data_IF_632561639195
#
_entry.id   IF_632561639195
#
_cell.length_a   1.000
_cell.length_b   1.000
_cell.length_c   1.000
_cell.angle_alpha   90.00
_cell.angle_beta   90.00
_cell.angle_gamma   90.00
#
_symmetry.space_group_name_H-M   'P 1'
#
loop_
_entity.id
_entity.type
_entity.pdbx_description
1 polymer ?
#
# COMPACT_ATOMS: atom_id res chain seq x y z
N UNK A 1 -5.08 27.89 -1.56
CA UNK A 1 -5.55 26.44 -1.61
C UNK A 1 -4.23 26.25 0.19
N UNK A 2 -5.00 26.31 1.25
CA UNK A 2 -4.02 26.58 2.40
C UNK A 2 -3.30 25.47 2.51
N UNK A 3 -1.96 25.53 3.16
CA UNK A 3 -1.12 24.32 3.02
C UNK A 3 -1.98 23.39 4.03
N UNK A 4 -1.76 22.05 4.13
CA UNK A 4 -2.24 20.81 5.14
C UNK A 4 -1.51 21.82 6.30
N UNK A 5 -2.65 21.62 7.84
CA UNK A 5 -2.27 22.44 9.12
C UNK A 5 -0.70 22.14 9.09
N UNK A 6 -0.21 23.40 9.46
CA UNK A 6 1.28 22.71 9.93
C UNK A 6 1.01 22.21 11.51
N UNK A 7 1.38 21.57 11.61
CA UNK A 7 0.64 20.74 12.79
C UNK A 7 0.00 19.11 12.79
N UNK A 8 -0.61 18.48 11.63
CA UNK A 8 -1.40 17.54 11.72
C UNK A 8 -0.26 16.33 11.59
N UNK A 9 -0.35 15.65 12.81
CA UNK A 9 0.51 14.28 13.27
C UNK A 9 -0.61 13.27 14.23
N UNK A 10 -0.69 12.14 14.06
CA UNK A 10 -1.29 11.53 15.18
C UNK A 10 -0.56 11.73 16.56
N UNK A 11 -1.09 11.45 17.87
CA UNK A 11 -1.04 11.60 18.76
C UNK A 11 -0.30 9.98 19.48
N UNK A 12 0.99 9.88 19.90
CA UNK A 12 1.16 8.43 20.03
C UNK A 12 0.25 7.54 20.94
N UNK A 13 -0.09 8.21 21.92
CA UNK A 13 -1.47 7.58 22.90
C UNK A 13 -2.21 7.51 22.01
N UNK A 14 -2.89 7.90 20.96
CA UNK A 14 -4.15 7.63 20.07
C UNK A 14 -3.83 6.70 19.12
N UNK A 15 -2.06 6.94 18.85
CA UNK A 15 -1.52 5.42 17.89
C UNK A 15 -2.00 3.80 18.57
N UNK A 16 -1.81 4.42 19.71
CA UNK A 16 -1.30 2.67 20.62
C UNK A 16 -3.04 2.20 21.13
N UNK A 17 -3.66 3.46 21.16
CA UNK A 17 -5.40 3.14 21.38
C UNK A 17 -6.33 2.37 20.36
N UNK A 18 -5.81 3.39 19.18
CA UNK A 18 -6.64 2.77 17.74
C UNK A 18 -5.91 1.59 17.46
N UNK A 19 -4.67 1.06 17.69
CA UNK A 19 -3.75 -0.29 17.58
C UNK A 19 -4.07 -1.05 18.12
N UNK A 20 -5.04 -1.26 19.65
CA UNK A 20 -5.29 -2.00 20.46
C UNK A 20 -6.14 -3.19 19.58
N UNK A 21 -7.48 -2.84 19.33
CA UNK A 21 -8.53 -3.56 19.10
C UNK A 21 -7.42 -4.15 18.10
N UNK A 22 -6.93 -3.96 17.09
CA UNK A 22 -6.47 -4.12 15.65
C UNK A 22 -5.65 -5.24 15.97
N UNK A 23 -4.82 -5.52 17.10
CA UNK A 23 -3.87 -6.49 17.74
C UNK A 23 -4.79 -7.80 18.19
N UNK A 24 -5.43 -7.41 18.92
CA UNK A 24 -6.30 -8.10 19.41
C UNK A 24 -7.27 -9.11 18.52
N UNK A 25 -7.47 -8.07 17.80
CA UNK A 25 -8.52 -8.97 16.15
C UNK A 25 -7.16 -9.89 14.97
N UNK A 26 -6.33 -9.35 15.46
CA UNK A 26 -5.26 -9.69 14.69
C UNK A 26 -4.80 -11.07 14.98
N UNK A 27 -4.76 -11.01 16.08
CA UNK A 27 -4.29 -12.37 17.51
C UNK A 27 -5.00 -13.43 17.12
N UNK A 28 -6.47 -13.24 17.29
CA UNK A 28 -7.43 -13.75 17.35
C UNK A 28 -8.10 -14.08 15.62
N UNK A 29 -7.62 -14.07 14.46
CA UNK A 29 -7.59 -14.13 13.27
C UNK A 29 -7.14 -15.79 12.71
N UNK A 30 -8.15 -16.48 12.32
CA UNK A 30 -7.44 -18.00 11.61
C UNK A 30 -6.44 -17.75 10.43
N UNK A 31 -5.48 -18.35 10.51
CA UNK A 31 -4.36 -18.12 9.83
C UNK A 31 -3.69 -19.50 9.32
N UNK A 32 -3.56 -19.61 8.00
CA UNK A 32 -2.74 -20.77 7.28
C UNK A 32 -2.03 -20.33 6.56
N UNK A 33 -1.10 -20.23 6.49
CA UNK A 33 0.08 -19.88 5.62
C UNK A 33 -0.18 -20.60 4.19
N UNK A 34 -0.37 -19.62 3.05
CA UNK A 34 -0.82 -20.41 0.99
C UNK A 34 0.58 -21.36 1.34
N UNK A 35 0.21 -22.25 1.13
CA UNK A 35 1.37 -23.60 0.64
C UNK A 35 2.66 -23.32 -0.34
N UNK A 36 2.99 -23.62 0.11
CA UNK A 36 4.58 -23.41 -0.22
C UNK A 36 5.56 -21.60 0.23
N UNK A 37 4.98 -20.62 0.95
CA UNK A 37 4.85 -19.65 1.24
C UNK A 37 6.19 -20.02 2.62
N UNK A 38 7.14 -19.36 2.25
CA UNK A 38 8.09 -19.55 3.23
C UNK A 38 7.88 -18.32 4.24
N UNK A 39 7.13 -17.26 4.05
CA UNK A 39 7.02 -16.12 5.13
C UNK A 39 5.01 -15.76 5.63
N UNK A 40 5.21 -15.49 6.93
CA UNK A 40 4.21 -15.10 7.43
C UNK A 40 3.50 -13.43 7.21
N UNK A 41 2.53 -14.12 6.59
CA UNK A 41 1.53 -12.57 6.25
C UNK A 41 0.99 -11.97 7.07
N UNK A 42 0.81 -12.98 8.11
CA UNK A 42 0.21 -12.28 9.56
C UNK A 42 1.54 -11.88 10.38
N UNK A 43 2.44 -12.25 10.52
CA UNK A 43 3.64 -11.82 11.14
C UNK A 43 4.06 -10.16 10.12
N UNK A 44 3.93 -10.22 9.13
CA UNK A 44 3.70 -8.80 8.60
C UNK A 44 3.54 -8.22 8.85
N UNK A 45 1.91 -8.27 8.93
CA UNK A 45 0.74 -7.53 9.15
C UNK A 45 1.21 -7.02 10.82
N UNK A 46 1.44 -7.77 11.34
CA UNK A 46 1.54 -7.66 13.16
C UNK A 46 2.60 -6.91 13.71
N UNK A 47 3.91 -6.99 12.54
CA UNK A 47 5.07 -5.85 12.82
C UNK A 47 4.56 -4.50 12.00
N UNK A 48 3.54 -4.16 11.76
CA UNK A 48 3.23 -2.94 11.05
C UNK A 48 2.31 -1.88 12.45
N UNK A 49 1.84 -2.98 13.69
CA UNK A 49 1.18 -2.29 14.45
C UNK A 49 2.17 -1.80 15.40
N UNK A 50 1.89 -0.24 15.77
CA UNK A 50 2.64 0.41 17.03
C UNK A 50 2.79 -0.74 18.30
N UNK A 51 3.62 -0.39 18.51
CA UNK A 51 4.29 -1.69 20.17
C UNK A 51 4.34 -0.67 21.13
N UNK A 52 3.70 -1.37 22.53
CA UNK A 52 3.61 -0.81 23.43
C UNK A 52 4.67 -0.22 24.46
N UNK A 53 5.95 -0.73 23.92
CA UNK A 53 7.33 -1.42 24.40
C UNK A 53 7.72 -0.01 24.22
N UNK A 54 8.74 0.58 25.17
CA UNK A 54 9.44 1.61 25.19
C UNK A 54 10.78 1.58 24.08
N UNK A 55 10.26 1.81 22.61
CA UNK A 55 11.56 2.48 22.11
C UNK A 55 12.72 3.16 22.81
N UNK A 56 13.77 3.23 22.87
CA UNK A 56 15.26 3.94 22.74
C UNK A 56 14.73 5.19 22.77
N UNK A 57 15.53 6.20 23.34
CA UNK A 57 15.17 7.58 22.91
C UNK A 57 15.62 8.68 21.71
N UNK A 58 14.85 7.69 20.19
CA UNK A 58 15.18 8.24 19.37
C UNK A 58 14.62 9.60 18.91
N UNK A 59 14.86 10.98 19.14
CA UNK A 59 14.40 11.67 19.29
C UNK A 59 13.88 12.18 17.71
N UNK A 60 13.25 12.56 17.61
CA UNK A 60 12.21 13.85 16.52
C UNK A 60 11.24 12.85 16.06
N UNK A 61 10.15 13.38 15.39
CA UNK A 61 9.01 13.45 14.91
C UNK A 61 8.96 12.18 14.02
N UNK A 62 10.04 11.86 13.25
CA UNK A 62 10.18 10.36 12.39
C UNK A 62 9.88 8.84 12.60
N UNK A 63 9.80 8.88 13.98
CA UNK A 63 10.09 7.79 14.80
C UNK A 63 8.23 7.41 15.26
N UNK A 64 7.50 8.62 15.11
CA UNK A 64 5.68 8.48 15.33
C UNK A 64 5.36 8.49 14.01
N UNK A 65 6.10 9.32 12.95
CA UNK A 65 5.28 8.88 12.04
C UNK A 65 5.78 7.83 11.28
N UNK A 66 6.57 6.96 11.43
CA UNK A 66 6.53 5.39 11.19
C UNK A 66 5.78 4.78 11.62
N UNK A 67 5.51 5.14 13.07
CA UNK A 67 4.03 4.44 13.90
C UNK A 67 3.17 4.09 12.67
N UNK A 68 2.76 5.83 12.72
CA UNK A 68 1.30 5.67 11.85
C UNK A 68 1.51 5.51 10.50
N UNK A 69 2.92 5.64 9.47
CA UNK A 69 2.84 4.72 8.05
C UNK A 69 2.18 3.40 8.29
N UNK A 70 3.09 3.29 9.43
CA UNK A 70 2.89 1.22 9.90
C UNK A 70 1.53 1.08 10.23
N UNK A 71 0.69 1.86 10.85
CA UNK A 71 -0.63 1.31 11.19
C UNK A 71 -1.17 1.50 9.98
N UNK A 72 -1.21 2.74 9.41
CA UNK A 72 -2.35 2.90 8.06
C UNK A 72 -2.06 1.76 7.13
N UNK A 73 -0.82 1.49 7.01
CA UNK A 73 -0.12 0.34 5.74
C UNK A 73 -1.07 -1.04 6.35
N UNK A 74 -1.00 -1.52 7.81
CA UNK A 74 -2.19 -2.29 8.04
C UNK A 74 -3.32 -2.38 7.67
N UNK A 75 -3.96 -1.02 7.86
CA UNK A 75 -5.07 -1.28 7.32
C UNK A 75 -5.62 -0.70 6.42
N UNK A 76 -4.79 -0.50 5.48
CA UNK A 76 -4.95 -0.14 4.04
C UNK A 76 -4.62 -2.43 3.36
N UNK A 77 -3.70 -3.12 3.96
CA UNK A 77 -3.81 -4.79 3.62
C UNK A 77 -5.02 -4.97 4.20
N UNK A 78 -5.64 -4.76 5.36
CA UNK A 78 -6.83 -5.68 6.07
C UNK A 78 -7.95 -5.22 5.01
N UNK A 79 -8.35 -4.17 5.11
CA UNK A 79 -9.32 -3.01 3.74
C UNK A 79 -9.22 -3.45 2.18
N UNK A 80 -7.88 -4.19 1.62
CA UNK A 80 -7.65 -4.75 0.49
C UNK A 80 -8.25 -6.14 0.23
N UNK A 81 -8.25 -7.10 1.48
CA UNK A 81 -8.35 -8.04 1.32
C UNK A 81 -9.63 -8.72 0.87
N UNK A 82 -9.48 -9.68 -0.17
CA UNK A 82 -10.25 -10.04 -0.79
C UNK A 82 -10.44 -11.49 -1.01
N UNK A 83 -11.53 -12.27 -1.02
CA UNK A 83 -11.73 -13.83 -1.59
C UNK A 83 -11.36 -14.44 -2.40
N UNK A 84 -10.87 -13.32 -3.57
CA UNK A 84 -10.66 -13.52 -4.50
C UNK A 84 -9.11 -13.68 -4.93
N UNK A 85 -8.34 -13.43 -4.19
CA UNK A 85 -6.69 -12.97 -3.70
C UNK A 85 -6.42 -13.63 -2.48
N UNK A 86 -5.68 -14.97 -2.59
CA UNK A 86 -4.90 -15.64 -1.71
C UNK A 86 -4.11 -15.31 -0.55
N UNK A 87 -3.11 -14.08 -1.04
CA UNK A 87 -2.41 -13.60 0.30
C UNK A 87 -3.23 -13.14 1.15
N UNK A 88 -4.56 -12.26 1.20
CA UNK A 88 -5.51 -12.06 1.74
C UNK A 88 -6.52 -12.40 2.33
N UNK A 89 -7.17 -13.81 1.43
CA UNK A 89 -8.28 -13.75 1.78
C UNK A 89 -8.48 -14.62 3.44
N UNK A 90 -7.57 -15.35 4.22
CA UNK A 90 -7.80 -15.45 5.58
C UNK A 90 -7.84 -14.19 6.32
N UNK A 91 -7.57 -12.97 6.18
CA UNK A 91 -8.24 -11.82 6.99
C UNK A 91 -9.59 -12.10 7.32
N UNK A 92 -10.31 -11.97 8.48
CA UNK A 92 -11.53 -11.66 8.80
C UNK A 92 -12.05 -10.45 8.26
N UNK A 93 -13.76 -10.41 8.33
CA UNK A 93 -14.43 -9.21 7.39
C UNK A 93 -14.60 -8.36 9.03
N UNK A 94 -14.69 -8.99 10.10
CA UNK A 94 -14.36 -8.53 11.35
C UNK A 94 -13.38 -7.48 11.38
N UNK A 95 -11.81 -7.83 10.93
CA UNK A 95 -10.87 -7.70 11.26
C UNK A 95 -10.86 -5.73 10.02
N UNK A 96 -11.55 -6.83 8.67
CA UNK A 96 -11.23 -5.36 7.63
C UNK A 96 -12.64 -3.84 8.87
N UNK A 97 -13.38 -4.45 9.24
CA UNK A 97 -14.33 -3.07 9.68
C UNK A 97 -13.68 -2.76 10.80
N UNK A 98 -12.69 -3.42 11.42
CA UNK A 98 -12.35 -3.01 12.66
C UNK A 98 -10.96 -1.77 12.00
N UNK A 99 -10.40 -2.48 10.83
CA UNK A 99 -9.57 -1.35 10.10
C UNK A 99 -9.82 -0.23 9.28
N UNK A 100 -11.48 -0.38 8.97
CA UNK A 100 -11.98 0.81 8.84
C UNK A 100 -12.35 2.02 9.49
N UNK A 101 -12.92 1.57 10.70
CA UNK A 101 -13.22 1.90 11.84
C UNK A 101 -11.42 2.96 12.23
N UNK A 102 -10.63 2.06 12.29
CA UNK A 102 -9.02 2.92 13.10
C UNK A 102 -8.75 3.80 11.72
N UNK A 103 -9.18 3.72 10.73
CA UNK A 103 -8.60 4.51 9.44
C UNK A 103 -9.54 5.95 9.74
N UNK A 104 -10.66 5.60 10.45
CA UNK A 104 -11.90 7.19 10.73
C UNK A 104 -11.15 7.79 11.59
N UNK A 105 -10.46 6.92 12.86
CA UNK A 105 -10.36 7.41 13.80
C UNK A 105 -8.70 7.91 13.55
N UNK A 106 -7.66 7.61 13.46
CA UNK A 106 -6.73 7.93 12.59
C UNK A 106 -6.94 9.54 11.52
N UNK A 107 -7.35 9.46 11.19
CA UNK A 107 -7.67 10.93 10.56
C UNK A 107 -8.55 11.73 11.09
N UNK A 108 -9.41 11.63 11.86
CA UNK A 108 -9.40 12.65 13.52
C UNK A 108 -8.60 13.00 14.29
N UNK A 109 -8.17 11.78 15.16
CA UNK A 109 -7.01 12.31 16.20
C UNK A 109 -5.48 12.95 15.41
N UNK A 110 -5.08 12.98 14.12
CA UNK A 110 -4.00 13.38 13.30
C UNK A 110 -4.78 14.96 13.02
N UNK A 111 -6.31 15.23 13.19
CA UNK A 111 -7.00 16.63 12.81
C UNK A 111 -6.91 16.77 11.12
N UNK A 112 -7.36 15.80 10.28
CA UNK A 112 -7.68 15.86 8.94
C UNK A 112 -9.02 15.73 9.11
N UNK A 113 -9.87 16.70 7.76
CA UNK A 113 -11.18 16.65 7.61
C UNK A 113 -11.90 15.28 6.97
N UNK A 114 -11.06 14.22 6.38
CA UNK A 114 -11.34 12.64 6.11
C UNK A 114 -10.23 12.27 5.62
N UNK A 115 -10.22 10.77 5.72
CA UNK A 115 -9.65 9.45 5.37
C UNK A 115 -8.98 10.44 3.75
N UNK A 116 -9.61 10.60 2.79
CA UNK A 116 -8.77 11.10 1.70
C UNK A 116 -7.67 12.26 1.85
N UNK A 117 -8.32 13.23 3.14
CA UNK A 117 -7.18 14.04 3.25
C UNK A 117 -5.91 13.28 4.02
N UNK A 118 -6.13 12.48 5.05
CA UNK A 118 -5.23 11.91 5.74
C UNK A 118 -4.13 10.96 4.76
N UNK A 119 -4.56 10.42 3.90
CA UNK A 119 -4.36 9.67 3.07
C UNK A 119 -3.28 10.39 1.97
N UNK A 120 -3.48 11.38 1.63
CA UNK A 120 -2.87 12.27 0.59
C UNK A 120 -1.69 13.21 1.26
N UNK A 121 -2.14 13.44 2.73
CA UNK A 121 -0.96 14.10 3.20
C UNK A 121 0.05 12.51 3.89
N UNK A 122 -0.29 11.80 3.99
CA UNK A 122 0.48 10.16 3.93
C UNK A 122 1.08 9.75 2.82
N UNK A 123 0.71 9.69 2.16
CA UNK A 123 1.42 9.19 1.26
C UNK A 123 2.87 9.72 0.70
N UNK A 124 3.45 10.61 0.83
CA UNK A 124 5.39 10.85 0.60
C UNK A 124 5.78 9.64 2.01
N UNK A 125 5.17 9.92 2.61
CA UNK A 125 5.89 8.34 3.65
C UNK A 125 5.40 7.08 3.65
N UNK A 126 4.29 6.52 2.58
CA UNK A 126 3.76 5.28 2.64
C UNK A 126 4.51 4.84 1.18
N UNK A 127 3.89 5.26 0.23
CA UNK A 127 4.28 5.08 -1.14
C UNK A 127 5.97 4.88 -1.15
N UNK A 128 6.68 5.75 -1.21
CA UNK A 128 8.27 5.27 -1.75
C UNK A 128 8.54 3.86 -1.00
N UNK A 129 8.65 3.16 0.46
CA UNK A 129 8.65 1.90 1.01
C UNK A 129 7.63 1.18 0.26
N UNK A 130 6.39 1.17 -0.34
CA UNK A 130 5.63 0.03 -0.91
C UNK A 130 6.90 -0.33 -1.86
N UNK A 131 6.70 0.69 -2.88
CA UNK A 131 7.52 0.44 -4.37
C UNK A 131 9.32 -0.10 -4.09
N UNK A 132 9.69 0.46 -2.63
CA UNK A 132 10.84 -0.43 -2.87
C UNK A 132 10.95 -1.97 -2.22
N UNK A 133 9.40 -2.18 -1.71
CA UNK A 133 9.23 -4.01 -1.09
C UNK A 133 8.96 -4.02 -2.35
N UNK A 134 8.34 -4.33 -3.62
CA UNK A 134 7.73 -4.03 -4.90
C UNK A 134 8.87 -4.24 -5.91
N UNK A 135 9.86 -3.48 -6.00
CA UNK A 135 11.44 -2.85 -6.72
C UNK A 135 11.93 -4.77 -6.35
N UNK A 136 12.50 -4.56 -5.04
CA UNK A 136 13.13 -5.46 -4.01
C UNK A 136 13.02 -6.96 -4.53
N UNK A 137 11.48 -7.39 -4.97
CA UNK A 137 11.72 -8.55 -5.34
C UNK A 137 11.26 -9.08 -6.90
N UNK A 138 11.75 -7.84 -7.64
CA UNK A 138 11.79 -7.87 -9.24
C UNK A 138 13.10 -8.66 -9.46
N UNK A 139 12.68 -9.69 -10.60
CA UNK A 139 14.07 -10.52 -11.18
C UNK A 139 14.76 -9.64 -12.07
N UNK A 140 15.30 -8.50 -11.92
CA UNK A 140 16.46 -7.80 -12.34
C UNK A 140 16.91 -8.42 -12.91
N UNK A 141 17.39 -8.72 -14.30
CA UNK A 141 18.18 -9.76 -15.09
C UNK A 141 19.73 -9.14 -15.07
N UNK A 142 19.79 -7.97 -14.75
CA UNK A 142 21.06 -7.36 -14.47
C UNK A 142 21.90 -6.91 -13.27
N UNK A 143 21.35 -7.64 -12.11
CA UNK A 143 21.16 -7.51 -10.65
C UNK A 143 21.51 -8.90 -9.68
N UNK A 144 22.44 -9.39 -10.22
CA UNK A 144 23.14 -10.63 -9.54
C UNK A 144 23.80 -10.21 -8.88
N UNK A 145 23.78 -9.36 -7.41
CA UNK A 145 24.86 -8.99 -6.68
C UNK A 145 24.03 -9.93 -5.44
N UNK A 146 25.58 -11.16 -6.00
CA UNK A 146 25.73 -12.35 -5.06
C UNK A 146 25.53 -12.03 -3.12
N UNK A 147 24.43 -12.27 -2.50
CA UNK A 147 24.47 -12.10 -0.94
C UNK A 147 23.83 -11.37 -0.61
N UNK A 148 22.64 -10.27 -1.56
CA UNK A 148 21.61 -10.14 -0.67
C UNK A 148 19.95 -11.00 -1.26
N UNK A 149 19.84 -11.19 0.41
CA UNK A 149 18.42 -12.13 0.92
C UNK A 149 16.96 -11.26 -0.19
N UNK A 150 16.80 -11.45 -1.05
CA UNK A 150 15.33 -11.34 -1.70
C UNK A 150 14.48 -11.28 -0.81
N UNK A 151 13.59 -10.14 -0.76
CA UNK A 151 12.33 -10.69 0.24
C UNK A 151 11.48 -11.58 -0.08
N UNK A 152 10.49 -12.22 0.12
CA UNK A 152 9.68 -13.37 -0.21
C UNK A 152 8.49 -12.02 -1.18
N UNK A 153 7.94 -12.74 -1.88
CA UNK A 153 7.25 -12.17 -3.24
C UNK A 153 5.85 -12.28 -2.38
N UNK A 154 5.39 -12.65 -0.89
CA UNK A 154 4.45 -12.30 -0.28
C UNK A 154 4.23 -10.73 0.05
N UNK A 155 5.72 -10.59 0.32
CA UNK A 155 6.01 -9.09 0.85
C UNK A 155 5.32 -7.77 -0.53
N UNK A 156 5.58 -8.27 -1.56
CA UNK A 156 5.15 -7.50 -2.64
C UNK A 156 3.80 -7.79 -3.29
N UNK A 157 3.28 -8.99 -3.22
CA UNK A 157 1.53 -9.04 -2.90
C UNK A 157 1.18 -7.84 -1.70
N UNK A 158 1.82 -8.45 -0.30
CA UNK A 158 0.93 -7.46 0.37
C UNK A 158 0.99 -5.90 0.07
N UNK A 159 2.48 -5.97 -0.64
CA UNK A 159 2.70 -3.84 -0.89
C UNK A 159 1.77 -3.22 -2.22
N UNK A 160 1.34 -4.46 -2.94
CA UNK A 160 0.79 -3.93 -3.95
C UNK A 160 -0.45 -3.86 -3.46
N UNK A 161 -1.24 -4.52 -2.73
CA UNK A 161 -2.53 -4.81 -1.79
C UNK A 161 -3.06 -3.34 -1.55
N UNK A 162 -2.11 -2.66 -0.37
CA UNK A 162 -2.03 -1.56 0.19
C UNK A 162 -1.91 -0.57 -0.52
N UNK A 163 -1.02 -0.53 -1.50
CA UNK A 163 -0.86 0.86 -2.71
C UNK A 163 -2.33 0.90 -3.69
N UNK A 164 -2.72 -0.32 -3.82
CA UNK A 164 -4.03 -0.06 -4.73
C UNK A 164 -5.18 0.70 -3.42
N UNK A 165 -5.37 0.12 -2.03
CA UNK A 165 -6.70 0.38 -1.42
C UNK A 165 -5.67 2.28 -1.21
N UNK A 166 -5.02 2.73 -1.02
CA UNK A 166 -4.65 3.93 -0.94
C UNK A 166 -4.81 4.49 -2.00
N UNK A 167 -4.33 4.76 -3.17
CA UNK A 167 -4.59 4.91 -4.42
C UNK A 167 -6.08 5.20 -4.76
N UNK A 168 -6.91 4.19 -4.05
CA UNK A 168 -8.42 3.77 -4.49
C UNK A 168 -9.04 5.12 -3.25
N UNK A 169 -8.42 5.61 -2.64
CA UNK A 169 -9.22 6.69 -1.44
C UNK A 169 -9.06 8.46 -2.13
N UNK A 170 -8.23 7.92 -3.04
CA UNK A 170 -7.58 9.70 -3.49
C UNK A 170 -8.45 10.04 -4.49
N UNK A 171 -9.18 10.89 -4.88
CA UNK A 171 -9.68 11.07 -6.40
C UNK A 171 -8.59 12.41 -7.34
N UNK A 172 -9.51 13.03 -8.16
CA UNK A 172 -9.55 14.09 -8.81
C UNK A 172 -9.93 15.36 -8.02
N UNK A 173 -8.94 16.37 -7.82
CA UNK A 173 -7.82 16.53 -8.68
C UNK A 173 -6.92 16.03 -7.03
N UNK A 174 -6.71 15.95 -6.35
CA UNK A 174 -5.84 15.50 -4.85
C UNK A 174 -4.70 14.62 -5.60
N UNK A 175 -5.08 13.38 -6.85
CA UNK A 175 -4.66 12.41 -6.94
C UNK A 175 -3.55 13.08 -8.10
N UNK A 176 -3.69 13.87 -8.95
CA UNK A 176 -3.10 14.93 -9.72
C UNK A 176 -1.56 15.06 -9.39
N UNK A 177 -1.94 15.72 -8.10
CA UNK A 177 -0.59 16.48 -7.24
C UNK A 177 0.33 15.48 -6.32
N UNK A 178 0.02 14.07 -7.04
CA UNK A 178 0.70 12.72 -6.26
C UNK A 178 1.28 11.71 -7.74
N UNK A 179 0.67 12.34 -9.02
CA UNK A 179 1.46 11.42 -9.74
C UNK A 179 2.89 11.14 -9.97
N UNK A 180 3.43 11.91 -9.61
CA UNK A 180 5.21 12.01 -9.07
C UNK A 180 5.38 10.34 -8.26
N UNK A 181 4.64 10.48 -7.11
CA UNK A 181 4.57 9.41 -6.23
C UNK A 181 3.85 7.94 -7.00
N UNK A 182 3.04 7.87 -7.12
CA UNK A 182 1.84 6.83 -7.66
C UNK A 182 1.77 5.91 -9.00
N UNK A 183 2.63 6.90 -10.19
CA UNK A 183 2.84 6.65 -11.25
C UNK A 183 4.14 5.67 -11.19
N UNK A 184 4.89 6.07 -10.79
CA UNK A 184 6.53 5.14 -10.70
C UNK A 184 6.08 3.45 -9.92
N UNK A 185 5.67 4.20 -8.90
CA UNK A 185 4.99 2.87 -7.92
C UNK A 185 3.68 1.64 -8.85
N UNK A 186 3.21 2.16 -9.43
CA UNK A 186 2.03 1.52 -10.23
C UNK A 186 2.70 0.87 -11.75
N UNK A 187 3.47 1.51 -12.11
CA UNK A 187 4.71 0.74 -13.17
C UNK A 187 5.65 -0.36 -12.96
N UNK A 188 5.96 0.36 -11.75
CA UNK A 188 6.82 -0.81 -11.16
C UNK A 188 6.05 -2.06 -10.16
N UNK A 189 4.58 -2.06 -10.31
CA UNK A 189 3.62 -3.13 -9.74
C UNK A 189 3.79 -4.53 -11.15
N UNK A 190 3.31 -3.04 -12.08
CA UNK A 190 3.44 -3.68 -13.56
C UNK A 190 4.26 -4.23 -13.91
N UNK A 191 5.58 -4.09 -13.72
CA UNK A 191 6.67 -4.69 -14.37
C UNK A 191 7.15 -5.95 -13.76
N UNK A 192 6.46 -6.05 -12.68
CA UNK A 192 6.82 -7.20 -11.42
C UNK A 192 6.34 -8.76 -11.91
N UNK A 193 7.39 -9.77 -11.97
CA UNK A 193 6.63 -11.18 -12.28
C UNK A 193 5.38 -11.98 -11.84
N UNK A 194 5.40 -11.47 -10.72
CA UNK A 194 4.22 -12.50 -9.63
C UNK A 194 2.45 -12.19 -10.62
N UNK A 195 1.81 -12.27 -10.95
CA UNK A 195 0.56 -12.12 -11.85
C UNK A 195 -0.14 -11.06 -11.00
N UNK A 196 -0.20 -11.70 -9.52
CA UNK A 196 -1.29 -11.07 -8.60
C UNK A 196 -0.68 -9.61 -7.98
N UNK A 197 0.72 -9.46 -8.13
CA UNK A 197 1.29 -7.78 -8.30
C UNK A 197 0.85 -7.05 -9.57
N UNK A 198 0.95 -7.41 -10.81
CA UNK A 198 0.74 -6.82 -11.81
C UNK A 198 -0.93 -6.81 -11.78
N UNK A 199 -1.47 -7.63 -11.41
CA UNK A 199 -3.34 -7.30 -11.45
C UNK A 199 -3.28 -5.81 -10.62
N UNK A 200 -2.75 -6.09 -9.18
CA UNK A 200 -2.94 -4.87 -8.15
C UNK A 200 -2.47 -3.23 -9.07
N UNK A 201 -1.35 -3.44 -9.24
CA UNK A 201 -1.06 -2.59 -10.37
C UNK A 201 -1.77 -2.12 -10.95
N UNK A 202 -2.15 -2.70 -12.41
CA UNK A 202 -3.00 -2.29 -12.88
C UNK A 202 -4.47 -2.09 -12.65
N UNK A 203 -4.85 -2.51 -11.65
CA UNK A 203 -6.83 -2.01 -11.19
C UNK A 203 -5.90 -0.46 -10.83
N UNK A 204 -4.60 -0.36 -9.95
CA UNK A 204 -3.91 1.06 -9.80
C UNK A 204 -4.12 1.72 -9.95
N UNK A 205 -3.54 1.57 -11.46
CA UNK A 205 -3.54 2.64 -12.61
C UNK A 205 -4.43 2.74 -13.56
N UNK A 206 -5.08 1.64 -13.43
CA UNK A 206 -6.63 2.36 -14.17
C UNK A 206 -7.31 3.20 -13.33
N UNK A 207 -7.61 3.22 -12.23
CA UNK A 207 -7.81 4.27 -10.92
C UNK A 207 -7.20 5.51 -11.03
N UNK A 208 -5.80 5.61 -11.24
CA UNK A 208 -4.97 6.91 -12.09
C UNK A 208 -5.44 7.64 -12.94
N UNK A 209 -5.74 6.39 -13.91
CA UNK A 209 -5.60 7.18 -15.38
C UNK A 209 -7.55 7.88 -15.76
N UNK A 210 -8.31 7.27 -14.77
CA UNK A 210 -9.54 8.28 -14.68
C UNK A 210 -9.49 8.92 -13.80
N UNK A 211 -8.87 9.07 -12.89
CA UNK A 211 -8.75 10.23 -11.81
C UNK A 211 -7.73 11.89 -11.69
N UNK A 212 -7.06 11.58 -12.83
CA UNK A 212 -6.07 12.71 -13.16
C UNK A 212 -6.58 13.74 -14.37
N UNK A 213 -5.85 14.32 -14.94
CA UNK A 213 -5.85 14.75 -16.31
C UNK A 213 -4.72 14.35 -17.38
N UNK A 214 -5.12 14.24 -18.25
CA UNK A 214 -4.44 14.04 -19.51
C UNK A 214 -3.30 14.88 -19.56
N UNK A 215 -2.73 15.88 -19.76
CA UNK A 215 -1.71 17.02 -19.29
C UNK A 215 -1.12 16.22 -18.15
N UNK A 216 -1.50 15.86 -16.81
CA UNK A 216 -0.39 14.83 -16.18
C UNK A 216 0.35 13.51 -16.46
N UNK A 217 -0.94 12.80 -17.14
CA UNK A 217 -0.25 11.82 -17.53
C UNK A 217 0.89 12.10 -18.96
N UNK A 218 0.87 12.88 -19.31
CA UNK A 218 1.49 12.97 -20.71
C UNK A 218 3.27 13.81 -20.49
N UNK A 219 3.44 13.92 -18.63
CA UNK A 219 4.63 14.00 -18.19
C UNK A 219 5.44 12.53 -17.78
N UNK A 220 4.76 11.37 -17.82
CA UNK A 220 4.89 9.81 -17.82
C UNK A 220 4.70 9.18 -19.09
N UNK A 221 4.61 9.61 -20.08
CA UNK A 221 3.94 9.00 -21.82
C UNK A 221 4.64 8.02 -22.04
N UNK A 222 6.09 8.34 -22.30
CA UNK A 222 7.27 6.81 -22.88
C UNK A 222 6.90 5.66 -21.76
N UNK A 223 6.76 5.92 -20.35
CA UNK A 223 6.90 5.14 -19.24
C UNK A 223 5.77 4.01 -19.50
N UNK A 224 5.00 4.88 -19.75
CA UNK A 224 3.35 4.22 -19.55
C UNK A 224 3.32 3.34 -20.92
N UNK A 225 3.71 4.59 -22.00
CA UNK A 225 3.83 3.09 -23.49
C UNK A 225 4.57 2.25 -23.53
N UNK A 226 5.97 1.91 -22.69
CA UNK A 226 6.77 1.30 -22.62
C UNK A 226 6.12 -0.30 -21.92
N UNK A 227 5.61 0.44 -20.80
CA UNK A 227 5.47 -0.56 -19.84
C UNK A 227 3.73 -1.66 -19.83
N UNK A 228 2.97 -0.62 -21.45
CA UNK A 228 2.16 -1.10 -22.00
C UNK A 228 2.26 -2.22 -23.13
N UNK A 229 3.20 -1.71 -23.37
CA UNK A 229 4.05 -2.63 -24.80
C UNK A 229 4.33 -4.34 -23.84
N UNK A 230 5.40 -3.70 -22.85
CA UNK A 230 5.92 -5.46 -22.37
C UNK A 230 4.11 -5.95 -21.51
N UNK A 231 3.18 -5.39 -21.27
CA UNK A 231 2.72 -6.31 -20.30
C UNK A 231 1.11 -6.38 -20.98
N UNK A 232 0.26 -6.21 -21.84
CA UNK A 232 -0.58 -5.91 -22.74
C UNK A 232 -0.13 -6.84 -23.63
N UNK A 233 0.56 -7.30 -24.45
CA UNK A 233 0.67 -7.96 -25.95
C UNK A 233 1.19 -9.72 -25.14
N UNK A 234 1.53 -9.43 -24.00
CA UNK A 234 3.02 -10.81 -23.31
C UNK A 234 2.21 -11.46 -22.01
N UNK A 235 0.92 -11.46 -21.38
CA UNK A 235 -0.05 -11.46 -20.40
C UNK A 235 -1.32 -11.94 -20.79
N UNK A 236 -2.27 -13.21 -21.02
CA UNK A 236 -3.31 -13.48 -21.32
C UNK A 236 -4.33 -13.00 -20.17
N UNK A 237 -3.14 -13.01 -18.87
CA UNK A 237 -4.17 -12.81 -17.39
C UNK A 237 -4.31 -11.57 -17.30
N UNK A 238 -4.16 -10.31 -18.37
CA UNK A 238 -4.24 -9.22 -18.04
C UNK A 238 -5.41 -8.59 -19.00
N UNK A 239 -5.76 -9.21 -20.08
CA UNK A 239 -6.75 -8.83 -21.10
C UNK A 239 -7.86 -8.51 -20.71
N UNK A 240 -8.53 -9.08 -19.63
CA UNK A 240 -9.90 -8.67 -19.50
C UNK A 240 -10.08 -7.43 -18.54
N UNK A 241 -8.59 -6.98 -17.95
CA UNK A 241 -8.94 -5.47 -17.26
C UNK A 241 -8.29 -4.70 -18.74
N UNK A 242 -7.85 -4.70 -19.55
CA UNK A 242 -7.72 -4.45 -20.90
C UNK A 242 -8.39 -3.76 -21.54
N UNK A 243 -9.46 -4.69 -21.83
CA UNK A 243 -10.40 -4.82 -22.82
C UNK A 243 -11.74 -3.81 -21.95
N UNK A 244 -12.43 -2.51 -22.05
CA UNK A 244 -13.46 -2.20 -21.79
C UNK A 244 -14.34 -2.99 -22.56
N UNK A 245 -15.69 -3.33 -21.81
CA UNK A 245 -16.78 -3.97 -22.27
C UNK A 245 -17.72 -2.23 -22.17
#
# INVERSE_FOLDING_TARGET
>A
MAPPAAGAAIPRDALLRIAAPLRDSLAAAPYAPPEGSSTSTKSLLSSLLPSSHPQAPAGGGGARSKEAAGLLLFCAAARAASPEYPALHWVPVALSDAAAAAVEEMAAAGGWGDVGEMVVGMMPEVVPPLKDVVKATCVDTEDEEIGKEKPPKEHAVVAAHQFRWLVSQVTYPKLGDLCWLVIPCALTALDHWSPEVKEQGMVSFMHIAKSVKATELNLYEDAILDACCHNIPADDELWYRAVEV
#
